data_IF_587281125192
#
_entry.id   IF_587281125192
#
_cell.length_a   1.000
_cell.length_b   1.000
_cell.length_c   1.000
_cell.angle_alpha   90.00
_cell.angle_beta   90.00
_cell.angle_gamma   90.00
#
_symmetry.space_group_name_H-M   'P 1'
#
loop_
_entity.id
_entity.type
_entity.pdbx_description
1 polymer ?
#
# COMPACT_ATOMS: atom_id res chain seq x y z
N UNK A 1 -2.49 -0.03 -10.17
CA UNK A 1 -3.84 -0.99 -10.26
C UNK A 1 -4.05 -1.44 -11.47
N UNK A 2 -4.38 -2.43 -12.05
CA UNK A 2 -4.54 -3.06 -13.28
C UNK A 2 -5.66 -3.48 -13.72
N UNK A 3 -6.61 -3.18 -14.68
CA UNK A 3 -7.70 -4.45 -14.65
C UNK A 3 -7.43 -5.76 -15.34
N UNK A 4 -7.82 -6.13 -15.76
CA UNK A 4 -7.66 -7.57 -16.56
C UNK A 4 -7.57 -7.54 -18.18
N UNK A 5 -8.21 -6.14 -18.36
CA UNK A 5 -8.44 -5.34 -20.41
C UNK A 5 -7.12 -4.29 -19.90
N UNK A 6 -6.68 -4.45 -18.76
CA UNK A 6 -5.21 -3.24 -18.83
C UNK A 6 -5.12 -1.75 -18.84
N UNK A 7 -6.31 -1.63 -18.41
CA UNK A 7 -6.53 -0.29 -18.04
C UNK A 7 -6.05 -0.27 -16.53
N UNK A 8 -5.50 0.70 -16.18
CA UNK A 8 -4.44 1.33 -15.04
C UNK A 8 -4.76 2.27 -14.17
N UNK A 9 -5.30 2.54 -13.03
CA UNK A 9 -5.41 3.04 -12.06
C UNK A 9 -3.78 3.32 -10.83
N UNK A 10 -3.91 4.90 -10.86
CA UNK A 10 -2.55 5.18 -10.00
C UNK A 10 -3.54 6.41 -9.27
N UNK A 11 -2.67 5.91 -8.09
CA UNK A 11 -3.29 7.18 -6.74
C UNK A 11 -1.92 7.53 -6.29
N UNK A 12 -2.67 8.96 -6.73
CA UNK A 12 -0.60 9.78 -6.00
C UNK A 12 -1.12 10.68 -5.19
N UNK A 13 -0.11 11.39 -3.96
CA UNK A 13 -0.45 12.07 -3.05
C UNK A 13 0.27 13.29 -3.85
N UNK A 14 -0.31 14.77 -3.41
CA UNK A 14 0.37 15.86 -3.39
C UNK A 14 -0.05 16.73 -2.33
N UNK A 15 0.87 17.27 -2.00
CA UNK A 15 1.18 18.04 -0.21
C UNK A 15 2.02 19.27 -0.42
N UNK A 16 1.62 20.13 0.10
CA UNK A 16 2.23 21.36 0.54
C UNK A 16 2.38 21.83 1.66
N UNK A 17 3.45 21.89 2.49
CA UNK A 17 3.45 22.61 4.07
C UNK A 17 4.35 24.17 4.03
N UNK A 18 3.14 24.85 4.06
CA UNK A 18 3.72 26.12 4.72
C UNK A 18 3.75 26.35 6.46
N UNK A 19 4.11 26.61 7.04
CA UNK A 19 3.91 26.81 8.82
C UNK A 19 3.78 28.70 8.65
N UNK A 20 3.21 29.44 8.13
CA UNK A 20 2.88 30.33 7.66
C UNK A 20 2.14 30.94 7.12
N UNK A 21 1.46 30.37 6.50
CA UNK A 21 0.01 30.65 5.92
C UNK A 21 -1.21 30.68 6.09
N UNK A 22 -1.06 30.94 7.54
CA UNK A 22 -2.45 31.04 8.05
C UNK A 22 -2.96 32.52 7.73
N UNK A 23 -3.76 32.52 6.95
CA UNK A 23 -4.69 33.84 6.86
C UNK A 23 -4.29 34.40 5.12
N UNK A 24 -3.68 33.86 4.59
CA UNK A 24 -3.37 34.04 2.99
C UNK A 24 -4.20 33.65 2.11
N UNK A 25 -5.20 34.27 1.01
CA UNK A 25 -6.10 34.28 0.33
C UNK A 25 -5.37 33.33 -0.79
N UNK A 26 -4.16 33.61 -1.03
CA UNK A 26 -3.42 32.73 -2.30
C UNK A 26 -3.17 31.82 -2.35
N UNK A 27 -4.09 31.16 -3.25
CA UNK A 27 -3.76 29.69 -3.26
C UNK A 27 -2.15 29.19 -3.55
N UNK A 28 -1.24 30.20 -4.39
CA UNK A 28 0.36 29.76 -4.47
C UNK A 28 0.82 29.92 -3.06
N UNK A 29 0.46 30.33 -1.90
CA UNK A 29 0.51 30.52 -0.56
C UNK A 29 0.13 29.42 0.30
N UNK A 30 -1.01 28.80 -0.19
CA UNK A 30 -2.12 28.04 0.73
C UNK A 30 -0.88 26.67 0.96
N UNK A 31 -1.45 25.98 2.35
CA UNK A 31 -1.19 24.51 2.43
C UNK A 31 -2.21 23.76 1.74
N UNK A 32 -1.45 22.60 0.89
CA UNK A 32 -2.65 21.96 0.58
C UNK A 32 -2.58 19.98 1.21
N UNK A 33 -2.81 19.72 0.53
CA UNK A 33 -3.28 17.89 1.34
C UNK A 33 -4.07 17.34 0.25
N UNK A 34 -3.75 17.04 -1.13
CA UNK A 34 -4.85 16.34 -2.37
C UNK A 34 -4.35 14.91 -2.28
N UNK A 35 -5.16 13.96 -2.80
CA UNK A 35 -4.78 12.77 -3.55
C UNK A 35 -5.55 12.98 -4.80
N UNK A 36 -5.07 12.30 -5.69
CA UNK A 36 -5.05 12.28 -7.31
C UNK A 36 -5.63 10.44 -7.31
N UNK A 37 -6.05 10.03 -7.96
CA UNK A 37 -6.25 8.95 -8.92
C UNK A 37 -6.58 8.79 -10.42
N UNK A 38 -5.63 9.07 -10.97
CA UNK A 38 -5.62 8.84 -12.54
C UNK A 38 -5.56 7.62 -13.15
N UNK A 39 -7.48 7.04 -13.82
CA UNK A 39 -7.45 5.92 -15.20
C UNK A 39 -6.39 6.66 -16.59
N UNK A 40 -5.92 5.86 -16.99
CA UNK A 40 -5.65 5.48 -17.73
C UNK A 40 -6.45 4.06 -18.99
N UNK A 41 -6.10 4.79 -19.87
CA UNK A 41 -6.21 3.76 -21.29
C UNK A 41 -5.12 2.38 -21.22
N UNK A 42 -5.43 1.47 -21.97
CA UNK A 42 -4.12 0.85 -22.43
C UNK A 42 -3.15 0.80 -23.10
N UNK A 43 -3.59 2.33 -23.62
CA UNK A 43 -2.09 2.75 -24.68
C UNK A 43 -1.75 3.48 -23.48
N UNK A 44 -2.11 3.73 -22.17
CA UNK A 44 -1.46 4.36 -21.15
C UNK A 44 -1.54 6.11 -21.24
N UNK A 45 -2.63 6.69 -21.75
CA UNK A 45 -3.10 7.78 -22.19
C UNK A 45 -4.23 7.79 -20.70
N UNK A 46 -3.97 9.08 -20.19
CA UNK A 46 -5.57 10.02 -19.25
C UNK A 46 -6.74 9.67 -19.44
N UNK A 47 -7.52 8.82 -19.21
CA UNK A 47 -9.15 8.88 -19.63
C UNK A 47 -10.27 10.00 -18.60
N UNK A 48 -9.81 9.85 -17.35
CA UNK A 48 -10.47 9.94 -15.88
C UNK A 48 -9.32 10.49 -14.84
N UNK A 49 -9.86 11.38 -14.17
CA UNK A 49 -9.43 11.72 -12.73
C UNK A 49 -9.93 12.02 -11.79
N UNK A 50 -10.07 11.52 -10.64
CA UNK A 50 -10.94 12.22 -9.09
C UNK A 50 -9.95 12.56 -8.50
N UNK A 51 -9.91 13.82 -8.12
CA UNK A 51 -9.09 14.66 -6.57
C UNK A 51 -9.98 14.77 -5.16
N UNK A 52 -9.47 14.06 -4.26
CA UNK A 52 -10.25 13.96 -3.08
C UNK A 52 -9.03 14.84 -2.00
N UNK A 53 -9.41 14.70 -0.70
CA UNK A 53 -8.33 15.09 0.79
C UNK A 53 -9.16 16.63 1.16
N UNK A 54 -8.50 17.29 1.32
CA UNK A 54 -8.18 18.62 1.57
C UNK A 54 -9.63 19.49 0.82
N UNK A 55 -10.34 20.27 1.37
CA UNK A 55 -11.56 20.73 0.78
C UNK A 55 -10.83 21.72 -0.32
N UNK A 56 -10.62 22.18 -1.30
CA UNK A 56 -10.45 23.39 -2.29
C UNK A 56 -10.86 24.93 -1.99
N UNK A 57 -10.20 25.91 -1.79
CA UNK A 57 -10.55 26.93 -1.75
C UNK A 57 -11.97 27.62 -2.08
N UNK A 58 -12.84 27.20 -1.14
CA UNK A 58 -14.60 27.96 -2.24
C UNK A 58 -15.27 26.74 -2.43
N UNK A 59 -14.33 25.99 -2.21
CA UNK A 59 -15.54 24.53 -2.83
C UNK A 59 -16.00 23.54 -1.59
N UNK A 60 -16.67 22.56 -1.82
CA UNK A 60 -17.71 21.92 -0.67
C UNK A 60 -16.63 20.62 -0.53
N UNK A 61 -16.18 20.27 0.79
CA UNK A 61 -15.96 19.30 1.37
C UNK A 61 -15.72 17.77 0.22
N UNK A 62 -14.74 17.03 0.64
CA UNK A 62 -14.53 15.96 -0.27
C UNK A 62 -15.56 15.38 0.37
N UNK A 63 -16.16 14.36 -0.01
CA UNK A 63 -16.67 13.14 0.23
C UNK A 63 -15.51 12.11 0.87
N UNK A 64 -14.39 12.37 0.25
CA UNK A 64 -12.90 11.16 0.76
C UNK A 64 -12.18 12.23 1.66
N UNK A 65 -11.53 11.94 2.45
CA UNK A 65 -10.81 12.90 3.50
C UNK A 65 -9.61 12.41 3.02
N UNK A 66 -8.36 13.57 3.83
CA UNK A 66 -7.42 13.60 3.40
C UNK A 66 -6.68 12.26 4.46
N UNK A 67 -5.82 11.15 4.03
CA UNK A 67 -5.87 9.86 4.74
C UNK A 67 -4.24 9.45 4.25
N UNK A 68 -3.76 9.57 5.52
CA UNK A 68 -2.18 9.18 5.39
C UNK A 68 -1.89 7.74 5.15
N UNK A 69 -1.15 7.60 3.90
CA UNK A 69 -0.92 6.18 3.53
C UNK A 69 -1.91 5.63 2.58
N UNK A 70 -3.24 6.08 1.95
CA UNK A 70 -4.26 5.60 1.10
C UNK A 70 -3.36 4.69 0.17
N UNK A 71 -4.08 3.57 0.00
CA UNK A 71 -3.71 2.42 -0.90
C UNK A 71 -5.18 2.15 -1.41
N UNK A 72 -4.91 1.73 -3.26
CA UNK A 72 -5.78 1.67 -4.55
C UNK A 72 -5.59 -0.11 -4.38
N UNK A 73 -7.04 -0.18 -4.57
CA UNK A 73 -7.30 -2.23 -5.20
C UNK A 73 -8.31 -1.65 -6.64
N UNK A 74 -8.39 -2.42 -7.82
CA UNK A 74 -9.22 -2.63 -8.66
C UNK A 74 -9.92 -3.97 -8.23
N UNK A 75 -11.61 -3.82 -7.62
CA UNK A 75 -12.37 -5.11 -7.68
C UNK A 75 -12.59 -5.56 -8.72
N UNK A 76 -13.14 -6.94 -8.55
CA UNK A 76 -13.29 -8.02 -9.35
C UNK A 76 -13.99 -7.92 -10.13
N UNK A 77 -15.44 -6.89 -9.58
CA UNK A 77 -16.38 -6.40 -10.45
C UNK A 77 -16.42 -5.08 -11.37
N UNK A 78 -14.85 -4.72 -10.86
CA UNK A 78 -14.00 -3.53 -11.39
C UNK A 78 -14.04 -1.95 -10.75
N UNK A 79 -14.85 -1.83 -9.48
CA UNK A 79 -15.28 -1.13 -8.74
C UNK A 79 -13.64 -0.67 -8.03
N UNK A 80 -13.54 0.75 -7.76
CA UNK A 80 -12.37 1.55 -7.49
C UNK A 80 -12.75 1.09 -5.58
N UNK A 81 -11.71 0.70 -5.33
CA UNK A 81 -11.30 0.88 -3.94
C UNK A 81 -10.25 1.38 -2.90
N UNK A 82 -10.65 2.63 -2.39
CA UNK A 82 -9.47 3.71 -1.61
C UNK A 82 -9.24 3.16 -0.21
N UNK A 83 -8.25 2.92 0.21
CA UNK A 83 -8.17 2.27 1.99
C UNK A 83 -7.10 3.08 2.33
N UNK A 84 -7.23 3.75 3.38
CA UNK A 84 -6.17 4.52 4.56
C UNK A 84 -6.32 3.94 5.83
N UNK A 85 -5.13 4.27 6.26
CA UNK A 85 -5.36 3.90 7.81
C UNK A 85 -5.49 4.95 8.10
N UNK A 86 -6.75 4.81 9.80
CA UNK A 86 -6.73 3.16 10.62
C UNK A 86 -7.30 2.25 9.72
N UNK A 87 -7.98 2.33 9.33
CA UNK A 87 -9.28 1.88 8.93
C UNK A 87 -10.54 1.65 7.85
N UNK A 88 -9.91 3.07 6.89
CA UNK A 88 -11.23 3.68 6.43
C UNK A 88 -10.99 2.84 4.94
N UNK A 89 -12.40 2.43 4.06
CA UNK A 89 -12.50 1.96 2.99
C UNK A 89 -13.58 3.29 2.21
N UNK A 90 -13.12 3.63 1.34
CA UNK A 90 -14.33 4.16 0.28
C UNK A 90 -14.28 3.56 -1.31
N UNK A 91 -15.29 3.25 -1.76
CA UNK A 91 -15.75 2.95 -3.15
C UNK A 91 -15.97 3.80 -3.97
N UNK A 92 -15.34 3.49 -5.07
CA UNK A 92 -15.95 4.53 -6.44
C UNK A 92 -16.58 3.71 -7.39
N UNK A 93 -16.71 4.31 -8.20
CA UNK A 93 -17.16 3.73 -9.32
C UNK A 93 -16.03 3.90 -10.59
N UNK A 94 -15.98 2.90 -11.63
CA UNK A 94 -14.66 2.78 -12.50
C UNK A 94 -14.52 3.54 -13.30
N UNK A 95 -15.54 4.53 -13.52
CA UNK A 95 -15.21 5.79 -14.57
C UNK A 95 -14.61 7.05 -13.32
N UNK A 96 -14.47 6.76 -11.95
CA UNK A 96 -13.80 7.86 -10.77
C UNK A 96 -15.17 9.06 -10.91
N UNK A 97 -16.35 8.88 -11.45
CA UNK A 97 -17.52 10.47 -11.01
C UNK A 97 -18.32 10.04 -9.21
N UNK A 98 -18.25 8.48 -9.26
CA UNK A 98 -19.15 8.96 -7.72
C UNK A 98 -18.59 7.98 -6.55
N UNK A 99 -18.88 8.44 -5.48
CA UNK A 99 -18.42 7.12 -4.42
C UNK A 99 -19.69 6.72 -4.05
N UNK A 100 -19.73 5.60 -4.15
CA UNK A 100 -20.94 4.44 -3.97
C UNK A 100 -20.94 4.12 -2.74
N UNK A 101 -19.69 3.62 -1.88
CA UNK A 101 -19.73 3.55 -0.44
C UNK A 101 -18.92 4.10 0.45
N UNK A 102 -19.03 4.17 1.71
CA UNK A 102 -17.39 4.57 2.37
C UNK A 102 -17.77 4.13 4.13
N UNK A 103 -16.63 3.23 4.60
CA UNK A 103 -16.98 2.77 5.73
C UNK A 103 -15.87 3.55 6.16
N UNK A 104 -15.77 4.78 7.22
CA UNK A 104 -14.65 5.06 7.91
C UNK A 104 -14.31 4.73 9.49
N UNK A 105 -13.01 4.70 9.36
CA UNK A 105 -12.51 4.72 10.73
C UNK A 105 -11.93 5.98 11.50
N UNK A 106 -12.44 6.57 12.42
CA UNK A 106 -11.74 8.04 12.90
C UNK A 106 -10.27 7.92 13.41
N UNK A 107 -9.72 8.93 12.86
CA UNK A 107 -8.19 8.85 12.83
C UNK A 107 -8.12 9.50 14.19
N UNK A 108 -7.05 8.79 15.14
CA UNK A 108 -7.22 9.84 16.25
C UNK A 108 -6.80 8.76 17.43
N UNK A 109 -6.74 10.09 18.25
CA UNK A 109 -5.31 9.11 19.67
C UNK A 109 -6.70 8.35 20.48
N UNK A 110 -8.10 8.75 20.64
CA UNK A 110 -9.25 7.93 21.26
C UNK A 110 -10.26 7.70 20.49
N UNK A 111 -11.21 6.67 20.42
CA UNK A 111 -12.09 6.30 19.95
C UNK A 111 -13.25 6.94 20.58
N UNK A 112 -14.15 7.68 19.62
CA UNK A 112 -14.86 8.97 19.64
C UNK A 112 -15.82 8.10 20.49
N UNK A 113 -16.38 7.72 21.54
CA UNK A 113 -17.34 7.40 22.21
C UNK A 113 -18.79 7.91 21.81
N UNK A 114 -19.48 6.70 21.91
CA UNK A 114 -20.75 6.66 21.44
C UNK A 114 -20.95 6.66 19.97
N UNK A 115 -19.71 6.64 18.83
CA UNK A 115 -20.21 6.11 17.85
C UNK A 115 -19.59 5.00 17.15
N UNK A 116 -20.89 4.27 16.85
CA UNK A 116 -20.78 2.92 16.33
C UNK A 116 -20.36 2.98 14.75
N UNK A 117 -18.92 2.92 14.55
CA UNK A 117 -17.72 2.75 13.60
C UNK A 117 -18.26 1.60 13.38
N UNK A 118 -18.01 1.57 11.82
CA UNK A 118 -18.39 -0.06 10.96
C UNK A 118 -17.43 0.35 10.05
N UNK A 119 -16.09 0.22 10.24
CA UNK A 119 -15.30 0.10 9.08
C UNK A 119 -14.58 -1.09 8.72
N UNK A 120 -14.02 -0.93 7.66
CA UNK A 120 -13.85 -2.59 6.96
C UNK A 120 -12.28 -3.11 6.53
N UNK A 121 -11.34 -2.20 6.13
CA UNK A 121 -9.93 -2.32 5.86
C UNK A 121 -9.28 -1.17 5.66
N UNK A 122 -7.88 -1.20 6.12
CA UNK A 122 -7.01 0.00 5.85
C UNK A 122 -6.28 0.01 4.74
N UNK A 123 -5.93 -1.70 4.62
CA UNK A 123 -5.43 -1.70 2.75
C UNK A 123 -6.43 -3.29 2.16
N UNK A 124 -6.18 -3.05 0.97
CA UNK A 124 -7.27 -4.13 0.03
C UNK A 124 -5.66 -4.42 -0.83
N UNK A 125 -6.03 -5.65 -1.36
CA UNK A 125 -4.96 -6.22 -2.24
C UNK A 125 -5.72 -7.57 -3.25
N UNK A 126 -5.80 -7.52 -3.75
CA UNK A 126 -6.91 -8.82 -5.01
C UNK A 126 -5.95 -10.04 -5.35
N UNK A 127 -6.36 -11.23 -4.64
CA UNK A 127 -5.59 -12.35 -5.61
C UNK A 127 -5.90 -12.96 -6.79
N UNK A 128 -5.29 -13.50 -7.46
CA UNK A 128 -5.52 -13.94 -9.28
C UNK A 128 -7.46 -14.89 -8.93
N UNK A 129 -7.95 -15.40 -8.27
CA UNK A 129 -9.07 -15.57 -8.07
C UNK A 129 -10.00 -15.45 -7.48
N UNK A 130 -9.94 -13.48 -7.24
CA UNK A 130 -10.61 -12.44 -7.05
C UNK A 130 -11.02 -12.43 -5.48
N UNK A 131 -10.09 -13.19 -4.83
CA UNK A 131 -10.19 -12.86 -2.97
C UNK A 131 -9.80 -11.49 -2.87
N UNK A 132 -10.43 -11.04 -2.02
CA UNK A 132 -9.48 -10.01 -1.07
C UNK A 132 -9.00 -10.13 -0.11
N UNK A 133 -7.51 -9.69 -0.24
CA UNK A 133 -6.34 -9.93 0.63
C UNK A 133 -6.70 -8.34 1.67
N UNK A 134 -7.03 -8.24 3.04
CA UNK A 134 -7.08 -7.32 3.88
C UNK A 134 -6.34 -7.20 4.86
N UNK A 135 -6.00 -5.89 4.81
CA UNK A 135 -5.20 -5.44 6.49
C UNK A 135 -6.04 -5.09 7.20
N UNK A 136 -6.64 -5.35 8.22
CA UNK A 136 -7.11 -4.62 9.47
C UNK A 136 -6.95 -4.16 10.35
N UNK A 137 -7.45 -3.17 11.31
CA UNK A 137 -6.79 -2.79 12.29
C UNK A 137 -7.84 -2.89 13.44
N UNK A 138 -7.37 -2.61 14.58
CA UNK A 138 -7.91 -3.01 15.96
C UNK A 138 -7.00 -1.96 17.07
N UNK A 139 -8.23 -1.52 17.84
CA UNK A 139 -8.17 -0.94 19.11
C UNK A 139 -7.65 -1.45 20.08
N UNK A 140 -6.85 -0.77 21.02
CA UNK A 140 -6.27 -1.66 22.21
C UNK A 140 -4.96 -2.77 21.80
N UNK A 141 -4.39 -2.76 20.78
CA UNK A 141 -3.33 -3.54 20.53
C UNK A 141 -1.98 -3.48 20.80
N UNK A 142 -2.23 -2.19 21.39
CA UNK A 142 -0.45 -1.81 22.69
C UNK A 142 -0.47 -1.07 23.50
N UNK A 143 0.46 -0.42 23.52
CA UNK A 143 0.67 0.39 25.06
C UNK A 143 0.11 2.51 23.97
N UNK A 144 0.19 2.33 23.11
CA UNK A 144 0.07 3.31 22.29
C UNK A 144 -1.80 3.73 22.28
N UNK A 145 -1.86 5.06 21.83
CA UNK A 145 -3.46 5.17 21.58
C UNK A 145 -3.93 5.06 20.62
N UNK A 146 -5.14 4.86 20.01
CA UNK A 146 -5.90 4.65 18.50
C UNK A 146 -5.75 2.94 18.22
N UNK A 147 -6.15 3.20 16.81
CA UNK A 147 -6.12 2.16 15.91
C UNK A 147 -5.08 1.67 15.38
N UNK A 148 -4.78 0.44 15.25
CA UNK A 148 -3.39 -0.10 14.05
C UNK A 148 -4.12 -1.16 13.53
N UNK A 149 -3.44 -1.17 12.53
CA UNK A 149 -3.14 -2.47 11.04
C UNK A 149 -2.98 -3.67 12.44
N UNK A 150 -3.18 -4.64 12.55
CA UNK A 150 -2.81 -5.95 13.03
C UNK A 150 -3.46 -7.12 12.67
N UNK A 151 -4.75 -7.40 12.11
CA UNK A 151 -5.05 -8.36 11.48
C UNK A 151 -4.56 -8.16 9.73
N UNK A 152 -4.28 -9.58 9.22
CA UNK A 152 -4.55 -9.91 7.78
C UNK A 152 -5.44 -11.10 7.50
N UNK A 153 -6.24 -11.05 6.86
CA UNK A 153 -7.87 -11.38 6.43
C UNK A 153 -7.98 -11.80 4.90
N UNK A 154 -8.29 -12.74 4.70
CA UNK A 154 -8.78 -13.01 2.98
C UNK A 154 -10.40 -12.98 3.31
N UNK A 155 -11.28 -12.62 2.21
CA UNK A 155 -12.42 -13.40 1.40
C UNK A 155 -12.10 -14.60 1.28
N UNK A 156 -13.58 -15.04 1.23
CA UNK A 156 -13.97 -16.13 0.56
C UNK A 156 -13.89 -15.58 -0.71
N UNK A 157 -13.56 -17.02 -2.17
CA UNK A 157 -13.63 -16.07 -3.34
C UNK A 157 -15.10 -16.23 -4.09
N UNK A 158 -15.15 -15.70 -4.79
CA UNK A 158 -17.13 -14.73 -5.21
C UNK A 158 -17.18 -13.61 -4.58
N UNK A 159 -16.62 -13.72 -3.20
CA UNK A 159 -17.15 -12.76 -1.88
C UNK A 159 -16.93 -10.84 -2.45
N UNK A 160 -18.00 -10.33 -3.01
CA UNK A 160 -17.54 -8.80 -3.10
C UNK A 160 -18.10 -7.36 -2.07
N UNK A 161 -17.09 -6.80 -2.34
CA UNK A 161 -17.27 -5.35 -1.21
C UNK A 161 -17.78 -4.54 -2.25
N UNK A 162 -19.57 -4.58 -1.82
CA UNK A 162 -20.38 -2.97 -2.34
C UNK A 162 -21.31 -2.37 -1.49
N UNK A 163 -22.30 -1.58 -1.83
CA UNK A 163 -22.88 -0.45 -1.11
C UNK A 163 -24.16 -1.51 -0.26
N UNK A 164 -23.56 -1.29 1.15
CA UNK A 164 -24.26 -2.09 2.21
C UNK A 164 -23.83 -3.05 2.27
N UNK A 165 -23.25 -3.81 1.65
CA UNK A 165 -22.60 -5.21 1.74
C UNK A 165 -20.57 -5.22 2.25
N UNK A 166 -20.64 -5.82 3.35
CA UNK A 166 -19.13 -5.92 3.86
C UNK A 166 -19.23 -7.98 3.62
N UNK A 167 -17.90 -7.90 2.53
CA UNK A 167 -17.69 -9.54 2.49
C UNK A 167 -16.95 -9.79 4.37
N UNK A 168 -17.25 -11.43 4.83
CA UNK A 168 -16.81 -11.67 5.84
C UNK A 168 -15.15 -12.24 4.84
N UNK A 169 -14.70 -11.87 6.23
CA UNK A 169 -13.23 -11.62 5.92
C UNK A 169 -12.53 -12.86 6.99
N UNK A 170 -11.99 -14.29 6.55
CA UNK A 170 -11.32 -15.28 7.52
C UNK A 170 -9.87 -14.58 7.68
N UNK A 171 -10.07 -14.26 9.23
CA UNK A 171 -8.23 -13.85 9.75
C UNK A 171 -7.12 -14.88 9.71
N UNK A 172 -6.29 -14.58 9.13
CA UNK A 172 -5.25 -15.54 8.89
C UNK A 172 -4.07 -15.55 9.90
N UNK A 173 -3.65 -13.76 9.91
CA UNK A 173 -2.47 -13.71 10.97
C UNK A 173 -3.29 -13.00 11.66
N UNK A 174 -2.24 -12.82 12.84
CA UNK A 174 -2.19 -11.39 13.56
C UNK A 174 -0.70 -10.76 13.95
N UNK A 175 -0.80 -9.37 13.74
CA UNK A 175 0.74 -8.93 14.02
C UNK A 175 1.49 -9.02 15.17
N UNK A 176 0.31 -8.71 16.55
CA UNK A 176 0.32 -8.55 17.65
C UNK A 176 -1.07 -8.89 18.28
N UNK A 177 -0.62 -9.85 19.37
CA UNK A 177 -1.47 -10.95 20.45
C UNK A 177 -2.13 -9.73 21.59
N UNK A 178 -1.14 -8.77 22.08
CA UNK A 178 -1.70 -7.82 23.34
C UNK A 178 -2.74 -7.17 23.08
N UNK A 179 -3.60 -7.52 23.63
CA UNK A 179 -5.15 -7.21 24.17
C UNK A 179 -6.00 -6.78 25.00
N UNK A 180 -5.20 -6.46 25.74
CA UNK A 180 -5.29 -6.25 27.90
C UNK A 180 -6.31 -4.95 27.59
N UNK A 181 -6.25 -4.11 26.70
CA UNK A 181 -7.13 -2.81 26.66
C UNK A 181 -8.13 -2.91 25.63
N UNK A 182 -8.68 -4.19 24.62
CA UNK A 182 -9.90 -4.29 24.11
C UNK A 182 -10.99 -4.55 24.27
N UNK A 183 -11.89 -4.38 24.49
CA UNK A 183 -13.56 -4.38 24.96
C UNK A 183 -14.24 -4.88 23.91
N UNK A 184 -15.59 -5.31 24.28
CA UNK A 184 -16.63 -5.39 23.02
C UNK A 184 -16.58 -4.81 22.10
N UNK A 185 -17.11 -3.68 22.63
CA UNK A 185 -16.71 -2.26 21.20
C UNK A 185 -15.82 -2.38 20.25
N UNK A 186 -14.74 -2.89 20.22
CA UNK A 186 -13.82 -2.75 19.80
C UNK A 186 -13.74 -4.14 18.08
N UNK A 187 -15.04 -4.90 18.65
CA UNK A 187 -14.99 -6.28 18.07
C UNK A 187 -16.10 -5.44 16.22
N UNK A 188 -15.03 -6.00 15.51
CA UNK A 188 -15.22 -5.57 13.66
C UNK A 188 -15.98 -7.62 13.09
N UNK A 189 -17.21 -7.24 13.12
CA UNK A 189 -18.26 -8.91 12.81
C UNK A 189 -18.01 -9.62 11.53
N UNK A 190 -17.96 -8.93 10.46
CA UNK A 190 -16.83 -8.85 9.31
C UNK A 190 -15.64 -9.39 9.22
N UNK A 191 -14.87 -10.02 10.42
CA UNK A 191 -13.75 -10.18 10.85
C UNK A 191 -13.20 -11.41 11.45
N UNK A 192 -13.02 -13.17 11.14
CA UNK A 192 -13.26 -13.67 11.67
C UNK A 192 -12.15 -15.00 11.81
N UNK A 193 -12.15 -15.57 13.15
CA UNK A 193 -11.29 -16.49 13.29
C UNK A 193 -12.07 -17.70 13.68
N UNK A 194 -12.04 -19.18 12.84
CA UNK A 194 -12.88 -19.77 13.16
C UNK A 194 -14.86 -19.51 12.46
N UNK A 195 -15.82 -19.91 13.85
CA UNK A 195 -16.85 -18.99 13.50
C UNK A 195 -17.19 -18.34 14.60
N UNK A 196 -16.48 -17.66 15.06
CA UNK A 196 -16.52 -16.45 15.94
C UNK A 196 -15.88 -15.32 15.52
N UNK A 197 -15.85 -13.62 15.87
CA UNK A 197 -15.43 -12.98 15.25
C UNK A 197 -13.92 -12.55 15.70
N UNK A 198 -13.07 -11.70 15.08
CA UNK A 198 -11.46 -11.45 16.02
C UNK A 198 -11.87 -10.06 17.14
N UNK A 199 -11.55 -10.89 18.23
CA UNK A 199 -11.54 -10.07 19.49
C UNK A 199 -11.10 -10.96 20.93
N UNK A 200 -10.20 -10.06 21.45
CA UNK A 200 -9.52 -10.56 22.57
C UNK A 200 -8.61 -11.51 22.38
N UNK A 201 -8.86 -13.02 23.13
CA UNK A 201 -7.86 -13.90 22.61
C UNK A 201 -8.39 -15.51 21.64
N UNK A 202 -9.82 -14.79 20.98
CA UNK A 202 -10.12 -14.96 19.51
C UNK A 202 -9.15 -14.59 18.44
N UNK A 203 -7.96 -15.36 18.01
CA UNK A 203 -7.51 -15.18 16.64
C UNK A 203 -6.22 -15.75 16.18
N UNK A 204 -5.59 -15.60 14.69
CA UNK A 204 -4.55 -16.70 14.86
C UNK A 204 -3.58 -16.64 15.61
N UNK A 205 -3.15 -17.75 16.26
CA UNK A 205 -2.10 -18.03 16.70
C UNK A 205 -0.78 -18.89 16.12
N UNK A 206 0.29 -18.29 16.25
CA UNK A 206 1.38 -17.27 16.56
C UNK A 206 1.29 -16.30 16.02
N UNK A 207 1.17 -14.95 17.08
CA UNK A 207 1.31 -13.67 16.19
C UNK A 207 2.25 -13.83 15.64
N UNK A 208 2.73 -12.93 14.21
CA UNK A 208 3.86 -12.63 13.56
C UNK A 208 4.56 -12.24 14.05
N UNK A 209 4.80 -10.88 15.02
CA UNK A 209 5.69 -10.43 15.75
C UNK A 209 6.63 -11.91 16.95
N UNK A 210 5.69 -12.69 17.32
CA UNK A 210 6.47 -14.26 18.39
C UNK A 210 7.07 -14.68 16.94
N UNK A 211 6.54 -14.81 16.08
CA UNK A 211 6.97 -15.86 15.08
C UNK A 211 8.16 -15.69 13.71
N UNK A 212 8.34 -14.40 13.86
CA UNK A 212 9.42 -13.27 13.33
C UNK A 212 10.63 -13.53 14.24
N UNK A 213 10.14 -13.44 15.63
CA UNK A 213 11.17 -13.17 16.28
C UNK A 213 12.10 -14.61 16.87
N UNK A 214 11.41 -15.17 16.82
CA UNK A 214 11.33 -17.23 16.40
C UNK A 214 12.78 -17.12 15.56
N UNK A 215 12.20 -16.92 14.18
CA UNK A 215 12.62 -17.00 13.07
C UNK A 215 14.13 -16.12 12.94
N UNK A 216 14.29 -15.26 13.22
CA UNK A 216 15.15 -14.24 13.28
C UNK A 216 16.30 -14.32 14.51
N UNK A 217 15.65 -15.07 15.36
CA UNK A 217 16.52 -14.97 16.61
C UNK A 217 16.52 -13.90 17.42
N UNK A 218 15.79 -13.21 17.27
CA UNK A 218 15.33 -11.67 18.29
C UNK A 218 14.32 -11.79 19.14
N UNK A 219 13.86 -13.08 19.93
CA UNK A 219 13.30 -13.14 21.11
C UNK A 219 13.73 -12.62 22.37
N UNK A 220 12.58 -11.77 22.54
CA UNK A 220 13.19 -11.36 23.85
C UNK A 220 13.81 -9.56 23.86
N UNK A 221 14.45 -9.49 22.36
CA UNK A 221 15.25 -8.55 22.20
C UNK A 221 14.29 -6.94 21.93
N UNK A 222 14.65 -5.77 23.02
CA UNK A 222 13.87 -4.94 22.76
C UNK A 222 14.25 -4.16 20.92
N UNK A 223 14.97 -4.26 20.40
CA UNK A 223 15.40 -4.10 19.11
C UNK A 223 14.63 -5.31 18.10
N UNK A 224 13.90 -6.01 18.78
CA UNK A 224 13.10 -7.16 17.90
C UNK A 224 11.90 -6.76 17.22
N UNK A 225 11.17 -7.42 16.97
CA UNK A 225 9.18 -7.59 16.72
C UNK A 225 8.85 -6.75 17.47
N UNK A 226 9.09 -5.92 19.03
CA UNK A 226 8.02 -5.75 20.23
C UNK A 226 7.57 -3.74 19.30
N UNK A 227 6.27 -3.88 18.88
CA UNK A 227 5.91 -2.70 18.79
C UNK A 227 6.34 -2.68 17.29
N UNK A 228 6.59 -3.65 16.54
CA UNK A 228 6.68 -3.64 15.56
C UNK A 228 5.36 -2.87 14.38
N UNK A 229 5.04 -2.07 13.28
CA UNK A 229 4.36 -2.36 12.55
C UNK A 229 4.19 -3.08 11.43
N UNK A 230 2.91 -3.10 10.37
CA UNK A 230 2.54 -4.29 9.60
C UNK A 230 2.31 -2.74 7.79
N UNK A 231 3.21 -3.00 7.09
CA UNK A 231 2.35 -2.45 5.80
C UNK A 231 1.37 -3.37 4.83
N UNK A 232 0.97 -2.75 3.99
CA UNK A 232 0.36 -3.73 2.74
C UNK A 232 0.64 -4.94 2.43
N UNK A 233 -0.17 -5.76 2.45
CA UNK A 233 0.31 -7.19 2.19
C UNK A 233 -0.05 -7.62 0.41
N UNK A 234 0.74 -8.31 -0.13
CA UNK A 234 0.88 -8.68 -1.51
C UNK A 234 0.46 -10.11 -1.58
N UNK A 235 -0.49 -10.20 -2.76
CA UNK A 235 -0.38 -11.75 -3.30
C UNK A 235 0.86 -12.21 -3.89
N UNK A 236 1.29 -13.28 -3.82
CA UNK A 236 2.50 -13.89 -4.82
C UNK A 236 1.43 -15.12 -4.96
N UNK A 237 0.27 -15.35 -5.16
CA UNK A 237 -0.24 -16.23 -5.21
C UNK A 237 -2.12 -16.23 -4.50
N UNK A 238 -2.36 -17.16 -5.22
CA UNK A 238 -4.08 -17.65 -4.43
C UNK A 238 -3.96 -18.18 -2.52
N UNK A 239 -2.98 -18.71 -2.13
CA UNK A 239 -2.78 -19.62 -1.23
C UNK A 239 -1.47 -18.77 -0.13
N UNK A 240 -0.66 -17.84 -1.15
CA UNK A 240 0.74 -17.26 -0.17
C UNK A 240 0.87 -16.13 -0.71
N UNK A 241 0.70 -15.03 0.56
CA UNK A 241 1.03 -13.62 0.80
C UNK A 241 2.69 -13.03 1.74
N UNK A 242 2.62 -12.18 1.05
CA UNK A 242 3.75 -11.54 1.40
C UNK A 242 3.24 -10.15 2.30
N UNK A 243 3.78 -10.78 3.52
CA UNK A 243 3.48 -9.38 4.50
C UNK A 243 4.08 -9.06 5.29
N UNK A 244 4.65 -7.72 4.89
CA UNK A 244 5.57 -6.35 5.22
C UNK A 244 5.41 -6.43 7.00
N UNK A 245 6.52 -6.40 7.68
CA UNK A 245 6.58 -6.23 8.76
C UNK A 245 8.17 -5.77 9.23
N UNK A 246 7.91 -4.47 10.13
CA UNK A 246 8.90 -3.51 10.60
C UNK A 246 8.75 -3.28 11.72
N UNK A 247 10.11 -3.53 12.32
CA UNK A 247 10.28 -3.14 13.99
C UNK A 247 10.19 -1.53 14.26
N UNK A 248 10.03 -1.44 15.46
CA UNK A 248 9.56 0.45 15.92
C UNK A 248 10.62 1.42 15.50
N UNK A 249 9.63 2.07 15.16
CA UNK A 249 10.20 3.26 14.34
C UNK A 249 10.25 4.85 15.46
N UNK A 250 11.96 4.72 15.96
CA UNK A 250 12.32 5.36 17.03
C UNK A 250 12.71 6.95 16.18
N UNK A 251 12.22 8.03 17.08
CA UNK A 251 12.80 9.68 16.70
C UNK A 251 14.34 9.69 16.42
N UNK A 252 15.01 9.28 16.96
CA UNK A 252 16.60 9.21 16.43
C UNK A 252 17.22 8.61 15.71
N UNK A 253 16.99 7.34 15.26
CA UNK A 253 17.33 6.35 14.73
C UNK A 253 17.28 5.43 13.89
N UNK A 254 16.77 4.63 13.32
CA UNK A 254 15.82 3.41 12.83
C UNK A 254 16.84 2.97 11.84
N UNK A 255 17.98 2.86 11.72
CA UNK A 255 19.41 2.07 11.66
C UNK A 255 19.08 0.71 11.42
N UNK A 256 19.43 0.16 11.19
CA UNK A 256 19.14 -1.20 11.77
C UNK A 256 18.29 -2.00 12.79
N UNK A 257 17.19 -1.31 12.46
CA UNK A 257 16.07 -1.83 12.49
C UNK A 257 15.46 -3.28 12.40
N UNK A 258 15.03 -4.31 12.94
CA UNK A 258 14.32 -5.45 12.38
C UNK A 258 13.55 -5.33 11.45
N UNK A 259 13.42 -6.10 10.26
CA UNK A 259 12.53 -5.91 9.56
C UNK A 259 12.26 -7.20 8.64
N UNK A 260 11.05 -7.90 8.29
CA UNK A 260 10.79 -8.75 7.26
C UNK A 260 9.36 -8.88 6.27
N UNK A 261 9.60 -9.78 5.51
CA UNK A 261 8.76 -9.66 4.28
C UNK A 261 8.30 -11.39 4.79
N UNK A 262 7.46 -11.66 5.51
CA UNK A 262 6.82 -12.77 5.74
C UNK A 262 6.08 -13.14 4.75
N UNK A 263 6.44 -14.80 4.30
CA UNK A 263 5.86 -15.06 3.53
C UNK A 263 4.51 -15.86 4.34
N UNK A 264 2.74 -15.98 4.01
CA UNK A 264 1.96 -16.52 4.87
C UNK A 264 1.26 -17.04 3.64
N UNK A 265 0.92 -17.73 4.61
CA UNK A 265 -0.15 -18.42 3.79
C UNK A 265 -1.83 -18.82 3.57
N UNK A 266 -2.48 -19.29 3.07
CA UNK A 266 -4.07 -19.28 3.54
C UNK A 266 -4.78 -20.08 4.37
N UNK A 267 -4.13 -20.73 4.83
CA UNK A 267 -4.01 -20.59 6.56
C UNK A 267 -3.40 -20.33 8.29
N UNK A 268 -2.91 -19.35 7.40
CA UNK A 268 -2.06 -18.56 8.43
C UNK A 268 -0.51 -18.74 8.72
N UNK A 269 0.10 -19.70 8.39
CA UNK A 269 0.90 -20.54 9.07
C UNK A 269 2.60 -19.65 7.83
N UNK A 270 3.42 -19.46 9.01
CA UNK A 270 4.31 -18.45 8.34
C UNK A 270 5.88 -19.44 7.73
N UNK A 271 5.39 -19.27 6.69
CA UNK A 271 6.54 -20.36 5.30
C UNK A 271 7.66 -20.08 5.40
N UNK A 272 8.06 -18.70 5.74
CA UNK A 272 9.35 -18.26 5.90
C UNK A 272 9.55 -16.79 6.01
N UNK A 273 9.94 -16.44 4.77
CA UNK A 273 10.28 -14.55 4.50
C UNK A 273 11.25 -14.23 2.92
N UNK A 274 11.01 -13.33 2.36
CA UNK A 274 11.82 -12.73 1.24
C UNK A 274 13.34 -12.55 2.08
N UNK A 275 14.19 -13.43 1.52
CA UNK A 275 15.72 -13.27 2.25
C UNK A 275 16.67 -12.45 1.41
N UNK A 276 18.00 -12.65 1.71
CA UNK A 276 18.84 -12.23 1.21
C UNK A 276 19.02 -10.76 1.20
N UNK A 277 18.31 -9.61 2.14
CA UNK A 277 18.56 -8.52 2.59
C UNK A 277 19.28 -8.15 3.69
N UNK A 278 20.57 -7.42 3.69
CA UNK A 278 21.41 -6.72 5.16
C UNK A 278 20.08 -5.91 5.78
N UNK A 279 20.46 -6.06 6.98
CA UNK A 279 19.64 -5.40 7.90
C UNK A 279 20.13 -3.71 7.91
N UNK A 280 21.35 -3.59 7.72
CA UNK A 280 22.09 -1.57 7.35
C UNK A 280 21.94 -1.39 6.19
N UNK A 281 22.28 -2.15 5.27
CA UNK A 281 22.60 -1.90 4.25
C UNK A 281 21.48 -1.98 2.87
N UNK A 282 20.64 -3.06 3.24
CA UNK A 282 19.56 -2.54 2.18
C UNK A 282 17.76 -1.95 3.41
N UNK A 283 18.50 -1.30 4.36
CA UNK A 283 17.58 -1.38 5.34
C UNK A 283 16.15 -0.29 4.72
N UNK A 284 15.12 -0.49 4.68
CA UNK A 284 13.43 0.40 4.05
C UNK A 284 13.88 1.46 5.07
N UNK A 285 14.08 1.43 6.57
CA UNK A 285 14.05 2.68 7.56
C UNK A 285 15.07 3.77 6.59
N UNK A 286 15.88 3.58 5.80
CA UNK A 286 16.38 4.63 5.14
C UNK A 286 15.84 5.10 3.55
N UNK A 287 15.06 6.01 3.56
CA UNK A 287 13.82 6.98 2.91
C UNK A 287 12.54 6.30 3.24
N UNK A 288 12.45 5.43 4.32
CA UNK A 288 10.99 5.35 4.56
C UNK A 288 10.29 4.56 3.42
N UNK A 289 11.18 3.75 2.94
CA UNK A 289 10.00 2.29 1.57
C UNK A 289 9.96 1.31 2.14
N UNK A 290 8.49 1.21 2.74
CA UNK A 290 8.00 0.00 3.24
C UNK A 290 7.20 -1.25 2.04
N UNK A 291 6.78 -0.50 0.99
CA UNK A 291 6.10 -1.02 0.33
C UNK A 291 6.70 -2.90 -0.25
N UNK A 292 6.00 -3.28 -0.41
CA UNK A 292 6.26 -4.83 -1.38
C UNK A 292 5.31 -4.94 -2.39
N UNK A 293 5.85 -5.38 -3.68
CA UNK A 293 4.54 -5.65 -4.54
C UNK A 293 5.11 -6.94 -5.40
N UNK A 294 3.69 -7.53 -5.45
CA UNK A 294 4.23 -8.92 -6.15
C UNK A 294 3.25 -9.27 -7.17
N UNK A 295 3.91 -10.27 -8.46
CA UNK A 295 3.31 -10.71 -9.46
C UNK A 295 2.69 -12.04 -9.13
N UNK A 296 1.68 -11.95 -9.10
CA UNK A 296 1.13 -13.57 -8.22
C UNK A 296 0.71 -14.38 -9.49
N UNK A 297 0.96 -14.48 -10.78
CA UNK A 297 0.77 -14.96 -12.02
C UNK A 297 2.41 -15.50 -12.11
N UNK A 298 2.94 -15.05 -11.56
CA UNK A 298 4.65 -15.58 -12.06
C UNK A 298 5.27 -15.57 -10.56
N UNK A 299 4.69 -16.01 -9.81
CA UNK A 299 5.03 -15.69 -8.30
C UNK A 299 6.29 -15.42 -7.76
N UNK A 300 6.19 -13.99 -8.41
CA UNK A 300 7.56 -13.49 -7.73
C UNK A 300 7.38 -12.40 -6.96
N UNK A 301 7.50 -11.40 -6.11
CA UNK A 301 7.67 -10.23 -5.63
C UNK A 301 9.02 -9.02 -5.65
N UNK A 302 8.60 -7.99 -5.61
CA UNK A 302 9.79 -6.85 -6.05
C UNK A 302 9.28 -5.75 -4.77
N UNK A 303 10.74 -5.28 -4.12
CA UNK A 303 10.87 -4.52 -3.42
C UNK A 303 11.70 -2.71 -4.14
N UNK A 304 11.60 -1.76 -3.87
CA UNK A 304 12.37 -1.05 -3.59
C UNK A 304 12.43 -0.23 -2.68
N UNK A 305 13.87 0.34 -2.85
CA UNK A 305 14.21 1.49 -1.54
C UNK A 305 16.02 2.21 -2.31
N UNK A 306 15.55 3.29 -1.05
CA UNK A 306 16.90 3.93 -1.19
C UNK A 306 18.29 3.38 -2.09
N UNK A 307 18.44 1.62 -1.93
CA UNK A 307 19.59 1.67 -2.23
C UNK A 307 19.62 0.34 -3.32
N UNK A 308 18.10 -0.30 -3.37
CA UNK A 308 18.35 -1.15 -4.78
C UNK A 308 16.64 -1.75 -5.28
N UNK A 309 16.49 -2.22 -6.06
CA UNK A 309 15.52 -2.97 -6.43
C UNK A 309 15.89 -4.51 -6.34
N UNK A 310 15.13 -5.15 -5.65
CA UNK A 310 15.22 -6.16 -5.62
C UNK A 310 14.19 -7.28 -6.22
N UNK A 311 14.20 -8.75 -6.46
CA UNK A 311 13.40 -9.25 -7.44
C UNK A 311 13.39 -10.80 -6.28
N UNK A 312 12.53 -11.55 -5.99
CA UNK A 312 12.15 -13.23 -5.33
C UNK A 312 11.31 -13.36 -5.89
N UNK A 313 11.48 -15.28 -6.10
CA UNK A 313 10.79 -15.92 -5.93
C UNK A 313 9.95 -16.13 -5.02
N UNK A 314 8.78 -17.26 -5.54
CA UNK A 314 7.77 -17.14 -4.18
C UNK A 314 8.62 -18.38 -2.85
N UNK A 315 9.24 -19.21 -3.24
CA UNK A 315 10.05 -19.58 -2.02
C UNK A 315 11.14 -18.49 -1.42
N UNK A 316 10.77 -17.01 -1.61
CA UNK A 316 11.42 -16.28 -0.94
C UNK A 316 13.07 -16.24 -1.25
N UNK A 317 13.27 -16.54 -2.22
CA UNK A 317 14.53 -16.86 -2.53
C UNK A 317 15.08 -15.11 -3.14
N UNK A 318 16.06 -14.60 -3.31
CA UNK A 318 16.64 -13.29 -4.16
C UNK A 318 17.63 -13.59 -5.25
N UNK A 319 16.64 -13.41 -6.33
CA UNK A 319 17.10 -13.49 -7.78
C UNK A 319 17.46 -12.53 -8.41
N UNK A 320 17.32 -11.43 -8.02
CA UNK A 320 17.82 -10.02 -8.73
C UNK A 320 18.05 -9.18 -7.72
N UNK A 321 19.30 -8.21 -7.72
CA UNK A 321 19.85 -7.32 -7.18
C UNK A 321 19.68 -6.01 -7.76
N UNK A 322 19.77 -4.94 -7.78
CA UNK A 322 20.06 -3.81 -8.55
C UNK A 322 20.00 -2.86 -7.86
N UNK A 323 21.29 -2.64 -7.93
CA UNK A 323 22.10 -1.63 -6.60
C UNK A 323 22.02 0.13 -7.51
N UNK A 324 21.21 1.30 -6.62
CA UNK A 324 21.40 2.18 -7.07
C UNK A 324 22.62 2.90 -7.00
N UNK A 325 24.00 2.18 -6.71
CA UNK A 325 24.97 3.30 -6.10
C UNK A 325 25.83 2.43 -7.81
N UNK A 326 25.39 1.84 -8.70
CA UNK A 326 25.36 1.47 -9.89
C UNK A 326 25.10 2.34 -10.64
N UNK A 327 25.66 2.93 -11.93
CA UNK A 327 25.09 4.11 -13.06
C UNK A 327 24.03 3.63 -13.68
N UNK A 328 23.89 2.35 -14.24
CA UNK A 328 22.55 2.27 -14.51
C UNK A 328 20.91 2.49 -13.87
N UNK A 329 21.52 2.19 -12.34
CA UNK A 329 20.44 1.90 -11.87
C UNK A 329 20.34 2.99 -10.78
N UNK A 330 21.31 3.80 -10.61
CA UNK A 330 20.79 4.96 -9.68
C UNK A 330 19.98 6.10 -9.75
N UNK A 331 19.02 6.22 -11.24
CA UNK A 331 17.63 6.81 -11.22
C UNK A 331 16.41 6.64 -10.39
N UNK A 332 16.43 4.92 -9.89
CA UNK A 332 15.54 4.21 -9.41
C UNK A 332 15.31 5.11 -7.85
N UNK A 333 16.09 5.69 -6.96
CA UNK A 333 16.15 6.73 -5.80
C UNK A 333 15.21 7.56 -5.98
N UNK A 334 14.46 8.28 -7.16
CA UNK A 334 13.68 9.31 -7.74
C UNK A 334 12.88 8.60 -8.15
N UNK A 335 12.07 7.14 -7.64
CA UNK A 335 11.20 6.29 -7.93
C UNK A 335 10.17 5.98 -6.53
N UNK A 336 9.20 5.52 -6.25
CA UNK A 336 8.44 4.54 -5.69
C UNK A 336 7.77 3.62 -6.44
N UNK A 337 7.68 2.47 -6.07
CA UNK A 337 7.64 1.11 -6.91
C UNK A 337 5.91 1.36 -6.08
N UNK A 338 4.76 1.17 -7.09
CA UNK A 338 3.70 0.76 -7.17
C UNK A 338 2.86 -0.18 -7.12
N UNK A 339 2.97 -1.06 -8.34
CA UNK A 339 2.40 -2.68 -8.45
C UNK A 339 3.08 -3.42 -9.38
N UNK A 340 2.46 -4.56 -9.78
CA UNK A 340 3.03 -5.22 -10.91
C UNK A 340 2.10 -5.13 -11.46
N UNK A 341 1.56 -5.11 -12.99
CA UNK A 341 0.30 -5.82 -13.89
C UNK A 341 0.07 -7.12 -13.72
N UNK A 342 -1.18 -7.40 -13.77
CA UNK A 342 -1.34 -8.94 -14.67
C UNK A 342 -0.78 -9.61 -16.15
N UNK A 343 -0.32 -7.96 -16.52
CA UNK A 343 0.48 -8.47 -17.91
C UNK A 343 2.16 -8.88 -17.38
N UNK A 344 2.77 -8.34 -16.13
CA UNK A 344 3.88 -8.89 -15.62
C UNK A 344 4.70 -7.84 -16.35
N UNK A 345 4.12 -6.15 -15.70
CA UNK A 345 4.91 -5.33 -15.97
C UNK A 345 5.18 -4.38 -14.70
N UNK A 346 6.09 -4.26 -14.07
CA UNK A 346 6.58 -3.61 -13.05
C UNK A 346 6.21 -2.31 -12.79
N UNK A 347 5.61 -1.09 -12.39
CA UNK A 347 4.77 0.40 -12.19
C UNK A 347 5.79 0.84 -11.48
N UNK A 348 6.45 2.01 -11.99
CA UNK A 348 7.16 2.68 -10.76
C UNK A 348 6.78 4.34 -11.23
N UNK A 349 6.41 5.40 -10.25
CA UNK A 349 5.91 6.47 -10.27
C UNK A 349 7.21 7.22 -9.80
N UNK A 350 7.77 8.48 -10.66
CA UNK A 350 8.46 9.25 -10.55
C UNK A 350 8.30 10.04 -9.25
N UNK A 351 8.71 10.30 -8.39
CA UNK A 351 7.98 10.80 -6.84
C UNK A 351 8.00 12.40 -6.38
N UNK A 352 8.57 13.01 -7.69
CA UNK A 352 8.27 14.35 -7.66
C UNK A 352 7.72 14.76 -9.08
N UNK A 353 7.47 14.18 -9.90
CA UNK A 353 6.88 14.48 -11.30
C UNK A 353 5.64 13.91 -11.59
N UNK A 354 5.57 12.94 -11.01
CA UNK A 354 4.43 11.62 -11.48
C UNK A 354 4.23 11.24 -12.35
N UNK A 355 5.67 10.74 -13.19
CA UNK A 355 5.25 10.45 -14.33
C UNK A 355 5.67 8.43 -14.27
N UNK A 356 4.96 7.53 -14.51
CA UNK A 356 4.79 6.57 -14.73
C UNK A 356 6.38 5.82 -15.44
N UNK A 357 7.04 4.97 -14.72
CA UNK A 357 7.58 4.15 -15.82
C UNK A 357 7.05 2.58 -16.05
N UNK A 358 6.98 1.92 -16.70
CA UNK A 358 6.53 0.77 -16.89
C UNK A 358 7.86 -0.47 -17.21
N UNK A 359 8.14 -1.73 -17.07
CA UNK A 359 9.51 -1.99 -16.60
C UNK A 359 8.69 -3.73 -17.15
N UNK A 360 8.44 -4.15 -18.56
CA UNK A 360 8.34 -5.90 -18.55
C UNK A 360 9.48 -6.64 -17.39
N UNK A 361 8.54 -7.17 -16.60
CA UNK A 361 9.34 -8.86 -15.87
C UNK A 361 9.18 -9.54 -16.82
N UNK A 362 10.71 -10.20 -16.67
CA UNK A 362 11.22 -11.40 -17.25
C UNK A 362 10.61 -12.46 -17.17
N UNK A 363 10.21 -13.76 -17.51
CA UNK A 363 9.76 -14.80 -17.28
C UNK A 363 10.98 -15.32 -16.02
N UNK A 364 12.31 -15.20 -16.35
CA UNK A 364 13.51 -15.45 -15.56
C UNK A 364 13.92 -14.02 -15.26
N UNK A 365 13.97 -14.20 -13.92
CA UNK A 365 14.28 -12.48 -13.13
C UNK A 365 15.66 -12.30 -13.45
N UNK A 366 16.73 -13.05 -13.95
CA UNK A 366 18.30 -13.12 -14.34
C UNK A 366 17.87 -11.71 -15.74
N UNK A 367 17.27 -11.90 -16.30
CA UNK A 367 16.86 -10.81 -17.46
C UNK A 367 16.41 -9.59 -16.85
N UNK A 368 15.95 -9.18 -15.14
CA UNK A 368 15.04 -7.89 -14.91
C UNK A 368 16.56 -6.83 -15.13
N UNK A 369 17.65 -6.66 -14.86
CA UNK A 369 18.53 -5.93 -15.02
C UNK A 369 18.13 -5.18 -16.39
N UNK A 370 18.63 -5.74 -16.94
CA UNK A 370 18.58 -5.47 -18.81
C UNK A 370 17.17 -5.03 -18.83
N UNK A 371 16.05 -5.87 -18.58
CA UNK A 371 14.48 -4.56 -18.46
C UNK A 371 14.71 -3.52 -17.75
N UNK A 372 14.91 -3.31 -16.95
CA UNK A 372 15.15 -1.95 -15.98
C UNK A 372 15.84 -0.98 -16.22
N UNK A 373 17.28 -1.44 -17.08
CA UNK A 373 18.26 -0.56 -17.80
C UNK A 373 17.58 0.24 -19.07
N UNK A 374 16.95 -0.88 -19.67
CA UNK A 374 16.52 -0.35 -20.57
C UNK A 374 15.26 0.36 -20.74
N UNK A 375 14.17 0.30 -19.93
CA UNK A 375 12.98 1.37 -19.60
C UNK A 375 13.06 2.71 -18.98
N UNK A 376 14.42 2.36 -18.03
CA UNK A 376 15.45 3.77 -17.61
C UNK A 376 15.90 4.76 -19.17
N UNK A 377 16.58 4.02 -20.10
CA UNK A 377 17.00 5.02 -20.92
C UNK A 377 15.58 5.42 -21.99
N UNK A 378 14.43 4.74 -22.29
CA UNK A 378 13.55 5.23 -22.55
C UNK A 378 12.64 6.29 -22.11
N UNK A 379 12.92 5.94 -20.71
CA UNK A 379 11.46 6.79 -19.86
C UNK A 379 12.89 8.16 -19.89
N UNK A 380 13.90 8.62 -19.42
CA UNK A 380 15.26 9.69 -19.63
C UNK A 380 14.61 10.29 -21.23
N UNK A 381 14.55 9.62 -22.31
CA UNK A 381 13.91 10.18 -23.46
C UNK A 381 12.49 11.01 -23.47
N UNK A 382 11.51 10.32 -23.19
CA UNK A 382 10.23 10.91 -23.31
C UNK A 382 10.07 11.73 -22.36
N UNK A 383 10.17 11.71 -21.33
CA UNK A 383 10.32 12.78 -20.08
C UNK A 383 10.96 14.33 -20.58
N UNK A 384 12.10 14.15 -21.50
CA UNK A 384 13.08 15.27 -21.85
C UNK A 384 12.31 16.20 -22.93
N UNK A 385 11.20 15.03 -23.99
CA UNK A 385 10.55 15.42 -25.24
C UNK A 385 9.29 16.06 -24.21
N UNK A 386 8.83 15.34 -22.85
CA UNK A 386 7.82 16.29 -22.39
C UNK A 386 7.79 17.44 -21.73
N UNK A 387 8.90 17.09 -21.23
CA UNK A 387 10.10 19.49 -20.94
C UNK A 387 9.85 20.08 -21.87
N UNK A 388 10.04 19.74 -23.22
CA UNK A 388 10.13 20.81 -23.77
C UNK A 388 9.03 21.05 -24.54
N UNK A 389 7.81 20.01 -24.21
CA UNK A 389 6.56 20.14 -24.74
C UNK A 389 5.31 21.37 -24.32
N UNK A 390 5.84 20.84 -22.79
CA UNK A 390 5.06 21.52 -21.68
C UNK A 390 5.48 22.02 -20.54
N UNK A 391 7.04 22.77 -20.62
CA UNK A 391 7.76 23.33 -20.37
C UNK A 391 7.01 23.81 -18.54
N UNK A 392 7.40 22.31 -17.81
CA UNK A 392 6.54 21.77 -16.49
C UNK A 392 7.15 23.15 -14.94
N UNK A 393 6.33 23.69 -14.59
CA UNK A 393 6.82 24.59 -13.39
C UNK A 393 6.96 23.54 -12.13
N UNK A 394 7.66 23.46 -11.49
CA UNK A 394 7.98 22.25 -10.66
C UNK A 394 7.75 20.53 -10.38
N UNK A 395 6.09 20.88 -10.37
CA UNK A 395 4.96 19.52 -10.26
C UNK A 395 3.89 19.53 -11.60
N UNK A 396 3.87 20.29 -12.06
CA UNK A 396 2.42 20.88 -12.73
C UNK A 396 3.39 20.25 -13.98
N UNK A 397 2.62 19.34 -14.84
CA UNK A 397 2.10 19.40 -16.20
C UNK A 397 0.77 19.47 -16.74
N UNK A 398 0.78 20.28 -17.21
CA UNK A 398 -0.19 20.68 -17.68
C UNK A 398 -1.14 19.91 -19.01
N UNK A 399 -1.82 19.04 -19.21
CA UNK A 399 -2.95 18.30 -20.22
C UNK A 399 -4.54 18.88 -19.90
N UNK A 400 -4.93 19.62 -20.98
CA UNK A 400 -6.39 19.56 -20.52
C UNK A 400 -7.27 18.86 -21.34
N UNK A 401 -6.72 17.22 -21.56
CA UNK A 401 -7.48 16.23 -22.44
C UNK A 401 -8.36 15.36 -21.72
N UNK A 402 -8.27 15.37 -20.23
CA UNK A 402 -9.01 14.77 -19.60
C UNK A 402 -9.88 15.08 -18.56
N UNK A 403 -10.92 14.60 -18.02
CA UNK A 403 -11.98 15.21 -17.65
C UNK A 403 -11.77 14.74 -15.70
N UNK A 404 -11.70 15.98 -15.08
CA UNK A 404 -11.47 16.30 -14.22
C UNK A 404 -13.32 15.96 -13.19
N UNK A 405 -12.82 14.83 -11.95
CA UNK A 405 -13.49 15.20 -11.28
C UNK A 405 -13.54 15.47 -9.87
N UNK A 406 -14.24 16.06 -9.27
CA UNK A 406 -13.97 16.43 -7.40
C UNK A 406 -14.77 15.49 -6.38
N UNK A 407 -14.67 14.42 -5.80
CA UNK A 407 -15.40 13.73 -5.24
C UNK A 407 -15.36 14.22 -3.69
#
# INVERSE_FOLDING_TARGET
MATAAGETYVLSGLRRYRGHAAGSADPAEQNFGYQLITRYGVDGTPTASAVFGQAVPGGAPSAIPEGDSATLAVLPDGAIAVSSQPGSTHLLSPDLDEVLASWPMSSGWEKKEGCREDPFAASIAVTPAGRLLCMTSEYGISNWAGARPNIVAISEPGATLGPGRKPVLRAIATLDARTDRQSESDHHPHVRYGDAPVVGGNRPALSLTKALSELTGTSGSLHGYVDSTMTRPAALGDDLFVVPVFGRTYRSSNRGQEFSFALVDDRGAVRGRLGGLHLREDSPFTGFDFTVVADPHRGCAFHLNRYGLYAWSSDGVLRARMSTGQKPFKPLVHFELLECTPAGELLLAHRKQHLLLRVPVPQDLDGLAVAVEAALKVYGRERTALKKQYAPVNWLWRDNSAAVNHL
#
